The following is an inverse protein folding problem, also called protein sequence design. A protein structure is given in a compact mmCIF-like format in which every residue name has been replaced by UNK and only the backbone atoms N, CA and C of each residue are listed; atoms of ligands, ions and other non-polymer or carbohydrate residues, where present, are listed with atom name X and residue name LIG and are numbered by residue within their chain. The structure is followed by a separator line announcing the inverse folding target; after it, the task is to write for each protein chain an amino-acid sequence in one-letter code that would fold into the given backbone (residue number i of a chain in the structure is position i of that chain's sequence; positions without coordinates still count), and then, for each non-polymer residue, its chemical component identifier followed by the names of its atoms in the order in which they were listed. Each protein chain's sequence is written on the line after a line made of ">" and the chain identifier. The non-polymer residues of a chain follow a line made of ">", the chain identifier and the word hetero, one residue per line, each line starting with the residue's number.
data_IF_090653032806
#
_entry.id   IF_090653032806
#
_cell.length_a   1.000
_cell.length_b   1.000
_cell.length_c   1.000
_cell.angle_alpha   90.00
_cell.angle_beta   90.00
_cell.angle_gamma   90.00
#
_symmetry.space_group_name_H-M   'P 1'
#
loop_
_entity.id
_entity.type
_entity.pdbx_description
1 polymer ?
#
# COMPACT_ATOMS: atom_id res chain seq x y z
N UNK A 1 28.51 24.15 -1.82
CA UNK A 1 26.46 24.29 -1.32
C UNK A 1 26.25 22.76 -2.29
N UNK A 2 27.09 23.07 -3.72
CA UNK A 2 26.32 21.94 -5.22
C UNK A 2 26.47 20.47 -4.70
N UNK A 3 27.35 20.59 -4.50
CA UNK A 3 28.17 18.87 -4.05
C UNK A 3 27.16 17.98 -3.49
N UNK A 4 26.44 18.43 -2.32
CA UNK A 4 25.20 17.61 -1.73
C UNK A 4 24.04 17.16 -2.43
N UNK A 5 23.85 18.01 -3.37
CA UNK A 5 22.46 17.97 -4.75
C UNK A 5 23.37 16.54 -5.69
N UNK A 6 24.17 16.12 -5.81
CA UNK A 6 25.22 15.72 -6.32
C UNK A 6 24.39 13.70 -6.18
N UNK A 7 23.98 12.93 -7.23
CA UNK A 7 24.09 11.29 -6.67
C UNK A 7 23.02 11.04 -6.41
N UNK A 8 22.02 12.17 -6.88
CA UNK A 8 20.70 11.58 -6.62
C UNK A 8 19.90 9.52 -7.25
N UNK A 9 18.76 9.26 -6.73
CA UNK A 9 18.88 7.87 -7.13
C UNK A 9 18.76 7.92 -8.95
N UNK A 10 19.10 7.13 -9.94
CA UNK A 10 18.61 7.32 -10.98
C UNK A 10 18.24 5.31 -11.07
N UNK A 11 16.83 5.60 -11.27
CA UNK A 11 16.21 3.74 -11.25
C UNK A 11 16.33 3.49 -13.22
N UNK A 12 16.30 4.61 -14.11
CA UNK A 12 16.65 4.84 -15.31
C UNK A 12 16.56 5.78 -15.50
N UNK A 13 17.97 6.60 -16.41
CA UNK A 13 18.79 7.82 -16.89
C UNK A 13 17.48 8.10 -17.73
N UNK A 14 16.66 6.76 -18.73
CA UNK A 14 15.74 7.49 -20.07
C UNK A 14 14.63 8.26 -19.34
N UNK A 15 14.46 7.94 -18.08
CA UNK A 15 12.97 8.89 -17.61
C UNK A 15 12.26 9.73 -18.13
N UNK A 16 13.67 10.63 -18.05
CA UNK A 16 13.12 12.18 -17.88
C UNK A 16 14.03 13.02 -19.12
N UNK A 17 14.76 12.15 -19.99
CA UNK A 17 15.60 12.73 -20.64
C UNK A 17 15.45 13.37 -21.65
N UNK A 18 14.01 12.87 -22.20
CA UNK A 18 13.32 13.65 -23.82
C UNK A 18 11.88 14.80 -22.99
N UNK A 19 11.63 14.68 -21.45
CA UNK A 19 10.55 15.07 -21.21
C UNK A 19 10.99 16.78 -21.73
N UNK A 20 9.83 17.53 -22.18
CA UNK A 20 9.70 19.25 -22.57
C UNK A 20 8.74 19.84 -22.33
N UNK A 21 8.62 20.73 -21.51
CA UNK A 21 7.08 21.00 -20.91
C UNK A 21 6.62 22.12 -21.52
N UNK A 22 7.56 22.41 -22.62
CA UNK A 22 6.64 23.76 -23.68
C UNK A 22 6.33 22.48 -25.23
N UNK A 23 5.69 21.52 -24.92
CA UNK A 23 5.45 20.33 -25.47
C UNK A 23 3.68 20.94 -25.76
N UNK A 24 3.20 21.31 -26.62
CA UNK A 24 1.91 21.98 -26.82
C UNK A 24 0.49 21.04 -26.11
N UNK A 25 1.19 19.68 -25.46
CA UNK A 25 0.37 18.61 -25.22
C UNK A 25 -0.63 19.32 -24.34
N UNK A 26 -1.72 19.82 -24.29
CA UNK A 26 -2.95 20.24 -22.94
C UNK A 26 -2.78 18.55 -22.55
N UNK A 27 -2.58 18.50 -21.44
CA UNK A 27 -2.48 17.50 -20.17
C UNK A 27 -3.93 16.94 -20.21
N UNK A 28 -3.88 15.54 -21.32
CA UNK A 28 -4.42 14.31 -21.49
C UNK A 28 -5.06 14.04 -20.40
N UNK A 29 -6.34 13.71 -19.53
CA UNK A 29 -6.33 12.97 -18.64
C UNK A 29 -6.38 11.84 -19.18
N UNK A 30 -5.60 10.73 -18.33
CA UNK A 30 -5.16 9.09 -18.08
C UNK A 30 -6.61 9.13 -18.97
N UNK A 31 -6.83 7.67 -19.37
CA UNK A 31 -8.12 6.94 -20.19
C UNK A 31 -8.42 6.25 -18.77
N UNK A 32 -9.59 6.06 -18.47
CA UNK A 32 -10.75 5.74 -17.19
C UNK A 32 -10.69 4.20 -17.83
N UNK A 33 -10.25 2.94 -16.82
CA UNK A 33 -9.80 2.23 -17.10
C UNK A 33 -11.79 1.72 -16.61
N UNK A 34 -12.07 0.65 -17.84
CA UNK A 34 -13.51 0.12 -17.68
C UNK A 34 -13.34 -1.58 -17.26
N UNK A 35 -13.24 -2.27 -16.28
CA UNK A 35 -13.18 -3.48 -16.45
C UNK A 35 -14.32 -4.46 -16.85
N UNK A 36 -13.98 -5.04 -17.83
CA UNK A 36 -15.22 -6.00 -18.64
C UNK A 36 -15.36 -7.65 -18.20
N UNK A 37 -13.90 -8.06 -17.58
CA UNK A 37 -14.00 -9.32 -16.78
C UNK A 37 -13.72 -9.48 -15.34
N UNK A 38 -14.52 -10.08 -15.03
CA UNK A 38 -14.34 -10.25 -13.19
C UNK A 38 -13.28 -11.71 -13.03
N UNK A 39 -12.98 -11.21 -12.51
CA UNK A 39 -11.59 -11.94 -11.52
C UNK A 39 -11.87 -12.49 -9.95
N UNK A 40 -11.94 -13.68 -9.46
CA UNK A 40 -12.18 -13.29 -7.94
C UNK A 40 -11.28 -12.69 -7.27
N UNK A 41 -11.04 -12.68 -5.78
CA UNK A 41 -9.93 -12.20 -5.12
C UNK A 41 -9.72 -13.48 -4.40
N UNK A 42 -8.48 -13.82 -4.02
CA UNK A 42 -7.40 -15.20 -3.54
C UNK A 42 -8.13 -15.40 -2.16
N UNK A 43 -8.08 -13.44 -1.62
CA UNK A 43 -8.55 -13.50 -0.17
C UNK A 43 -9.23 -12.48 0.13
N UNK A 44 -9.78 -12.30 1.83
CA UNK A 44 -11.09 -11.09 1.54
C UNK A 44 -10.29 -10.76 2.88
N UNK A 45 -10.56 -9.59 3.34
CA UNK A 45 -10.30 -9.20 4.36
C UNK A 45 -11.43 -9.04 5.60
N UNK A 46 -11.11 -9.44 6.34
CA UNK A 46 -12.38 -9.77 7.74
C UNK A 46 -11.63 -9.34 9.31
N UNK A 47 -12.96 -8.79 9.62
CA UNK A 47 -12.59 -7.94 10.63
C UNK A 47 -13.10 -9.20 11.67
N UNK A 48 -12.29 -8.91 12.98
CA UNK A 48 -12.91 -9.90 14.06
C UNK A 48 -13.65 -9.30 14.60
N UNK A 49 -15.23 -10.58 14.76
CA UNK A 49 -16.54 -10.19 15.40
C UNK A 49 -16.59 -9.96 16.90
N UNK A 50 -15.32 -10.67 17.74
CA UNK A 50 -15.36 -10.48 18.78
C UNK A 50 -15.24 -9.36 20.02
N UNK A 51 -16.09 -8.84 20.90
CA UNK A 51 -15.75 -7.86 21.31
C UNK A 51 -14.69 -7.42 22.26
N UNK A 52 -14.00 -6.71 22.09
CA UNK A 52 -12.61 -6.29 22.22
C UNK A 52 -12.12 -6.52 24.05
N UNK A 53 -13.14 -6.46 24.73
CA UNK A 53 -13.69 -6.37 26.11
C UNK A 53 -13.69 -8.24 26.24
N UNK A 54 -14.46 -8.58 25.97
CA UNK A 54 -14.16 -10.35 25.89
C UNK A 54 -12.98 -10.67 25.29
N UNK A 55 -12.42 -10.52 24.27
CA UNK A 55 -11.13 -11.22 24.05
C UNK A 55 -10.43 -10.59 24.86
N UNK A 56 -9.91 -9.65 25.41
CA UNK A 56 -9.29 -9.40 26.91
C UNK A 56 -9.29 -10.34 27.83
N UNK A 57 -10.58 -10.53 28.54
CA UNK A 57 -10.92 -11.51 29.61
C UNK A 57 -10.35 -12.71 29.41
N UNK A 58 -10.85 -13.28 28.15
CA UNK A 58 -10.27 -14.62 27.90
C UNK A 58 -9.04 -14.69 27.73
N UNK A 59 -8.02 -13.87 26.87
CA UNK A 59 -6.90 -14.08 26.99
C UNK A 59 -5.89 -14.01 28.06
N UNK A 60 -6.80 -13.04 29.05
CA UNK A 60 -6.53 -13.01 30.45
C UNK A 60 -6.27 -14.13 31.46
N UNK A 61 -7.98 -14.67 31.65
CA UNK A 61 -8.31 -16.00 31.86
C UNK A 61 -7.32 -17.39 31.28
N UNK A 62 -7.07 -17.71 30.22
CA UNK A 62 -6.08 -18.62 29.63
C UNK A 62 -4.56 -18.57 29.78
N UNK A 63 -3.74 -17.34 30.22
CA UNK A 63 -2.59 -16.75 30.37
C UNK A 63 -2.75 -17.88 32.01
N UNK A 64 -3.35 -17.34 32.88
CA UNK A 64 -3.53 -17.88 33.77
C UNK A 64 -4.02 -19.31 34.34
N UNK A 65 -4.72 -19.40 33.24
CA UNK A 65 -4.85 -21.21 33.41
C UNK A 65 -3.34 -22.31 32.88
N UNK A 66 -2.78 -21.72 32.18
CA UNK A 66 -1.50 -22.17 31.94
C UNK A 66 -0.32 -21.68 32.62
N UNK A 67 -0.60 -20.94 33.68
CA UNK A 67 0.33 -20.73 34.63
C UNK A 67 0.09 -21.55 35.88
N UNK A 68 -0.81 -22.01 36.08
CA UNK A 68 -1.09 -23.22 37.28
C UNK A 68 -1.01 -24.77 36.83
N UNK A 69 -0.51 -24.82 35.54
CA UNK A 69 -0.12 -26.28 35.11
C UNK A 69 1.10 -26.52 35.18
#
# INVERSE_FOLDING_TARGET
>A
MADFLKGLPVYNESNFSRFHADSVCKASRPSVYLPTREYPSDQIIVTEKTNILLRYLHQQWDKNAAKKG
#
